data_IF_658612548715
#
_entry.id   IF_658612548715
#
_cell.length_a   1.000
_cell.length_b   1.000
_cell.length_c   1.000
_cell.angle_alpha   90.00
_cell.angle_beta   90.00
_cell.angle_gamma   90.00
#
_symmetry.space_group_name_H-M   'P 1'
#
loop_
_entity.id
_entity.type
_entity.pdbx_description
1 polymer ?
#
# COMPACT_ATOMS: atom_id res chain seq x y z
N UNK A 1 -9.13 2.38 22.25
CA UNK A 1 -7.42 1.87 20.87
C UNK A 1 -6.33 3.01 21.02
N UNK A 2 -4.88 1.86 21.49
CA UNK A 2 -3.38 2.32 21.87
C UNK A 2 -2.80 1.69 20.94
N UNK A 3 -1.44 2.40 21.16
CA UNK A 3 -0.47 1.51 20.81
C UNK A 3 0.59 0.91 21.59
N UNK A 4 1.20 0.02 21.45
CA UNK A 4 2.43 -0.58 22.28
C UNK A 4 3.16 -0.43 21.07
N UNK A 5 4.62 0.27 21.78
CA UNK A 5 6.02 -0.08 20.86
C UNK A 5 6.26 -1.00 21.77
N UNK A 6 7.61 -2.04 21.05
CA UNK A 6 8.19 -2.63 22.47
C UNK A 6 10.02 -2.82 21.55
N UNK A 7 10.97 -2.31 22.21
CA UNK A 7 12.22 -2.31 21.92
C UNK A 7 12.49 -3.98 21.95
N UNK A 8 13.54 -4.94 21.80
CA UNK A 8 13.56 -6.39 22.01
C UNK A 8 15.30 -5.96 22.54
N UNK A 9 15.62 -6.98 22.94
CA UNK A 9 16.79 -6.84 24.04
C UNK A 9 17.70 -7.12 22.57
N UNK A 10 19.01 -6.59 22.41
CA UNK A 10 19.91 -6.49 21.45
C UNK A 10 19.76 -5.89 20.20
N UNK A 11 18.70 -5.02 19.93
CA UNK A 11 18.24 -4.13 19.30
C UNK A 11 19.46 -2.88 18.88
N UNK A 12 19.80 -2.82 17.85
CA UNK A 12 21.36 -1.71 17.64
C UNK A 12 20.27 -0.64 16.81
N UNK A 13 19.94 0.14 17.78
CA UNK A 13 19.11 1.22 17.47
C UNK A 13 18.57 1.92 18.90
N UNK A 14 19.00 3.33 18.94
CA UNK A 14 18.87 4.76 19.89
C UNK A 14 16.95 4.83 20.66
N UNK A 15 16.68 3.92 21.89
CA UNK A 15 15.70 4.01 22.31
C UNK A 15 14.89 4.98 22.32
N UNK A 16 15.64 6.45 22.72
CA UNK A 16 15.20 7.88 22.85
C UNK A 16 14.71 8.01 21.19
N UNK A 17 15.24 8.04 20.47
CA UNK A 17 14.66 8.59 18.95
C UNK A 17 13.80 7.49 18.96
N UNK A 18 13.93 5.93 18.91
CA UNK A 18 12.65 5.31 18.37
C UNK A 18 11.04 5.38 19.13
N UNK A 19 11.15 5.85 20.67
CA UNK A 19 10.09 6.61 21.81
C UNK A 19 9.93 8.15 20.76
N UNK A 20 10.90 8.59 21.04
CA UNK A 20 10.29 10.37 19.82
C UNK A 20 9.80 9.66 18.57
N UNK A 21 9.84 8.91 17.74
CA UNK A 21 9.20 8.37 16.48
C UNK A 21 7.80 7.94 16.45
N UNK A 22 7.73 7.17 17.77
CA UNK A 22 6.88 6.45 18.03
C UNK A 22 5.52 7.20 18.56
N UNK A 23 5.91 8.44 19.65
CA UNK A 23 5.24 9.10 20.13
C UNK A 23 4.77 10.57 18.71
N UNK A 24 5.56 10.77 18.42
CA UNK A 24 4.80 11.61 17.19
C UNK A 24 4.29 10.84 16.36
N UNK A 25 4.02 9.87 16.00
CA UNK A 25 3.46 8.98 14.73
C UNK A 25 2.38 8.64 15.63
N UNK A 26 2.30 8.50 16.85
CA UNK A 26 0.79 8.13 17.73
C UNK A 26 0.03 9.35 17.51
N UNK A 27 0.38 10.63 18.19
CA UNK A 27 -0.07 11.66 17.83
C UNK A 27 -0.78 12.16 16.72
N UNK A 28 -0.22 12.06 15.79
CA UNK A 28 -0.58 12.46 14.20
C UNK A 28 -2.19 11.51 13.98
N UNK A 29 -1.49 10.39 14.71
CA UNK A 29 -3.29 9.10 14.49
C UNK A 29 -3.96 9.44 15.16
N UNK A 30 -3.51 10.34 16.17
CA UNK A 30 -5.18 10.87 17.20
C UNK A 30 -4.80 9.72 18.18
N UNK A 31 -4.01 8.80 18.63
CA UNK A 31 -3.74 7.43 19.93
C UNK A 31 -2.93 7.47 20.47
N UNK A 32 -3.10 7.05 22.26
CA UNK A 32 -2.09 7.19 22.89
C UNK A 32 -0.90 6.17 22.72
N UNK A 33 0.20 6.29 22.52
CA UNK A 33 1.41 5.46 22.74
C UNK A 33 1.79 4.83 24.02
N UNK A 34 2.42 4.00 24.15
CA UNK A 34 3.54 3.38 25.10
C UNK A 34 4.60 2.33 24.71
N UNK A 35 6.08 3.37 24.99
CA UNK A 35 7.27 2.46 24.17
C UNK A 35 7.78 1.76 25.55
N UNK A 36 8.32 0.80 25.17
CA UNK A 36 9.32 -0.20 26.03
C UNK A 36 9.95 -0.69 25.73
N UNK A 37 11.08 -0.95 26.84
CA UNK A 37 12.44 -2.06 26.43
C UNK A 37 12.45 -3.13 27.29
N UNK A 38 12.46 -4.79 26.22
CA UNK A 38 12.44 -5.32 27.07
C UNK A 38 13.76 -6.15 27.01
N UNK A 39 14.11 -6.18 27.95
CA UNK A 39 15.40 -7.01 28.31
C UNK A 39 16.30 -8.22 28.33
N UNK A 40 14.69 -8.91 27.85
CA UNK A 40 14.99 -10.41 27.35
C UNK A 40 13.11 -11.02 26.54
N UNK A 41 13.49 -12.07 26.86
CA UNK A 41 12.41 -12.52 25.87
C UNK A 41 11.38 -12.61 26.67
N UNK A 42 11.26 -13.34 27.55
CA UNK A 42 10.20 -13.48 28.93
C UNK A 42 9.59 -11.70 29.17
N UNK A 43 10.47 -10.81 29.59
CA UNK A 43 9.76 -9.66 29.75
C UNK A 43 9.06 -9.24 28.43
N UNK A 44 9.42 -9.31 27.37
CA UNK A 44 9.29 -9.26 26.15
C UNK A 44 7.64 -10.08 26.08
N UNK A 45 7.53 -10.89 26.36
CA UNK A 45 6.41 -11.83 25.87
C UNK A 45 5.44 -11.47 27.24
N UNK A 46 5.66 -10.86 28.20
CA UNK A 46 5.07 -10.23 29.42
C UNK A 46 4.17 -9.07 29.06
N UNK A 47 5.31 -8.27 28.60
CA UNK A 47 4.34 -7.01 27.72
C UNK A 47 3.77 -7.26 26.92
N UNK A 48 3.47 -7.86 25.95
CA UNK A 48 2.66 -7.99 24.75
C UNK A 48 1.69 -9.09 25.35
N UNK A 49 1.50 -9.76 26.06
CA UNK A 49 0.60 -10.63 26.72
C UNK A 49 -0.45 -9.58 27.58
N UNK A 50 0.55 -8.75 28.21
CA UNK A 50 -0.76 -7.56 29.01
C UNK A 50 -1.39 -6.72 28.03
N UNK A 51 -1.34 -6.85 26.69
CA UNK A 51 -2.15 -6.01 26.07
C UNK A 51 -3.79 -6.33 25.58
N UNK A 52 -4.82 -5.20 25.71
CA UNK A 52 -6.04 -5.56 25.13
C UNK A 52 -6.07 -5.59 23.93
N UNK A 53 -7.81 -6.30 23.56
CA UNK A 53 -7.84 -6.29 22.15
C UNK A 53 -8.23 -5.13 21.09
N UNK A 54 -7.77 -3.90 22.12
CA UNK A 54 -7.69 -2.81 21.01
C UNK A 54 -6.54 -2.13 21.02
N UNK A 55 -5.61 -3.22 21.14
CA UNK A 55 -4.08 -2.49 21.60
C UNK A 55 -3.35 -3.06 19.85
N UNK A 56 -3.17 -1.31 19.44
CA UNK A 56 -2.20 -2.07 18.46
C UNK A 56 -0.80 -2.60 18.51
N UNK A 57 -0.01 -3.09 18.22
CA UNK A 57 1.32 -3.54 18.47
C UNK A 57 2.54 -3.73 17.80
N UNK A 58 3.69 -2.61 18.07
CA UNK A 58 4.78 -2.86 17.42
C UNK A 58 6.61 -3.42 17.81
N UNK A 59 6.40 -4.10 17.03
CA UNK A 59 7.73 -5.12 18.24
C UNK A 59 9.13 -4.83 17.29
N UNK A 60 10.02 -4.50 17.58
CA UNK A 60 11.28 -4.61 17.09
C UNK A 60 12.04 -5.65 17.52
N UNK A 61 12.39 -7.01 16.86
CA UNK A 61 12.51 -7.77 18.05
C UNK A 61 14.17 -8.17 18.55
N UNK A 62 15.16 -7.60 17.95
CA UNK A 62 16.23 -7.45 18.09
C UNK A 62 16.69 -8.82 17.97
N UNK A 63 18.08 -9.20 17.95
CA UNK A 63 19.01 -10.42 17.01
C UNK A 63 18.73 -10.94 18.01
N UNK A 64 17.94 -11.56 18.97
CA UNK A 64 18.20 -12.56 20.05
C UNK A 64 17.14 -13.99 19.54
N UNK A 65 17.83 -15.13 19.96
CA UNK A 65 17.13 -16.39 18.87
C UNK A 65 15.66 -16.39 19.67
N UNK A 66 15.48 -16.57 20.74
CA UNK A 66 14.21 -16.36 22.12
C UNK A 66 13.12 -15.47 21.47
N UNK A 67 13.56 -14.45 20.88
CA UNK A 67 12.51 -13.45 20.74
C UNK A 67 11.95 -13.89 19.54
N UNK A 68 13.20 -14.29 18.51
CA UNK A 68 12.64 -14.61 16.97
C UNK A 68 12.08 -15.94 16.97
N UNK A 69 12.24 -16.30 18.20
CA UNK A 69 10.60 -17.69 18.02
C UNK A 69 9.25 -17.47 18.14
N UNK A 70 9.49 -16.48 19.17
CA UNK A 70 8.04 -15.53 19.63
C UNK A 70 7.34 -15.11 18.42
N UNK A 71 7.90 -14.76 17.05
CA UNK A 71 7.47 -14.28 16.16
C UNK A 71 6.41 -14.97 15.11
N UNK A 72 6.87 -16.76 15.68
CA UNK A 72 5.86 -17.86 14.88
C UNK A 72 4.75 -18.29 15.65
N UNK A 73 4.97 -17.78 17.15
CA UNK A 73 4.34 -18.82 17.99
C UNK A 73 2.64 -17.74 17.96
N UNK A 74 1.80 -18.84 17.68
CA UNK A 74 0.48 -18.52 18.18
C UNK A 74 0.19 -17.46 19.61
N UNK A 75 0.04 -16.78 19.21
CA UNK A 75 -0.71 -16.20 20.37
C UNK A 75 -2.02 -14.71 20.04
N UNK A 76 -2.58 -14.20 21.52
CA UNK A 76 -4.06 -13.63 21.73
C UNK A 76 -3.27 -12.46 20.70
N UNK A 77 -2.38 -11.57 20.85
CA UNK A 77 -1.57 -10.62 20.25
C UNK A 77 -1.18 -10.36 19.05
N UNK A 78 -1.28 -11.63 18.71
CA UNK A 78 -0.33 -12.03 17.27
C UNK A 78 -1.28 -11.22 16.02
N UNK A 79 -2.72 -11.66 16.21
CA UNK A 79 -3.66 -10.68 15.15
C UNK A 79 -3.05 -9.26 14.86
N UNK A 80 -3.12 -8.37 15.96
CA UNK A 80 -2.49 -7.01 15.97
C UNK A 80 -1.15 -7.11 16.00
N UNK A 81 -0.25 -7.59 15.86
CA UNK A 81 1.07 -7.21 16.11
C UNK A 81 1.88 -6.60 14.37
N UNK A 82 2.63 -6.05 14.49
CA UNK A 82 3.67 -5.57 13.27
C UNK A 82 5.40 -6.17 14.07
N UNK A 83 5.97 -7.38 13.74
CA UNK A 83 6.88 -6.98 13.76
C UNK A 83 8.20 -6.52 12.74
N UNK A 84 9.18 -5.40 13.24
CA UNK A 84 10.00 -4.71 12.46
C UNK A 84 11.19 -5.08 12.64
N UNK A 85 11.59 -5.40 11.60
CA UNK A 85 13.29 -5.12 11.27
C UNK A 85 13.79 -3.80 10.85
N UNK A 86 14.30 -3.18 11.45
CA UNK A 86 15.12 -1.69 10.79
C UNK A 86 16.38 -2.09 9.61
N UNK A 87 16.52 -3.41 9.56
CA UNK A 87 17.72 -4.14 8.27
C UNK A 87 16.82 -5.15 8.03
N UNK A 88 17.42 -5.17 6.55
CA UNK A 88 16.86 -5.76 5.77
C UNK A 88 17.28 -7.47 6.13
N UNK A 89 16.40 -8.44 6.70
CA UNK A 89 16.77 -9.93 6.70
C UNK A 89 15.91 -10.94 6.06
N UNK A 90 15.11 -10.33 4.55
CA UNK A 90 14.71 -11.41 4.02
C UNK A 90 13.22 -11.54 4.98
N UNK A 91 12.31 -12.58 3.85
CA UNK A 91 10.90 -13.05 4.76
C UNK A 91 11.17 -13.91 6.43
N UNK A 92 10.40 -13.08 7.14
CA UNK A 92 10.22 -14.15 8.08
C UNK A 92 9.26 -14.59 8.40
N UNK A 93 9.14 -15.85 8.55
CA UNK A 93 7.58 -16.46 8.90
C UNK A 93 7.14 -15.87 10.39
N UNK A 94 6.06 -15.00 10.36
CA UNK A 94 4.98 -14.48 11.49
C UNK A 94 3.96 -15.52 11.93
N UNK A 95 2.91 -15.47 13.36
CA UNK A 95 2.43 -16.03 13.43
C UNK A 95 0.89 -15.82 12.83
N UNK A 96 0.06 -16.93 12.70
CA UNK A 96 -1.17 -15.99 11.30
C UNK A 96 -1.71 -14.80 12.23
N UNK A 97 -2.06 -13.78 10.94
CA UNK A 97 -2.86 -12.36 11.45
C UNK A 97 -1.60 -11.78 11.66
N UNK A 98 -0.48 -11.63 12.05
CA UNK A 98 0.65 -10.50 12.72
C UNK A 98 1.46 -10.58 11.18
N UNK A 99 1.82 -9.33 11.19
CA UNK A 99 2.82 -9.03 9.61
C UNK A 99 4.31 -8.97 9.94
N UNK A 100 5.02 -8.81 9.16
CA UNK A 100 7.01 -8.91 9.21
C UNK A 100 7.20 -7.80 7.82
N UNK A 101 7.31 -6.43 8.78
CA UNK A 101 8.09 -5.86 8.22
C UNK A 101 9.64 -5.60 8.42
N UNK A 102 10.25 -4.77 7.27
CA UNK A 102 11.61 -4.97 7.35
C UNK A 102 12.52 -3.60 6.09
N UNK A 103 14.20 -3.49 6.42
CA UNK A 103 14.53 -3.11 5.97
C UNK A 103 14.13 -1.53 5.71
N UNK A 104 13.80 -0.92 6.42
CA UNK A 104 13.02 0.71 6.60
C UNK A 104 13.66 1.45 6.94
N UNK A 105 14.62 1.17 7.99
CA UNK A 105 15.42 1.39 8.94
C UNK A 105 14.39 2.00 10.03
N UNK A 106 14.77 3.42 10.43
CA UNK A 106 14.19 4.02 11.59
C UNK A 106 12.79 4.47 11.26
N UNK A 107 12.64 5.12 10.23
CA UNK A 107 11.86 5.34 8.95
C UNK A 107 10.52 3.90 8.86
N UNK A 108 10.85 2.59 9.08
CA UNK A 108 10.35 1.82 8.90
C UNK A 108 9.22 1.74 10.53
N UNK A 109 9.69 2.55 11.52
CA UNK A 109 8.94 2.56 12.82
C UNK A 109 7.33 3.41 12.19
N UNK A 110 7.25 4.25 11.28
CA UNK A 110 6.48 5.17 11.47
C UNK A 110 4.85 4.66 10.49
N UNK A 111 5.79 3.67 9.31
CA UNK A 111 5.14 2.54 8.73
C UNK A 111 4.56 1.45 9.47
N UNK A 112 5.21 0.88 10.29
CA UNK A 112 4.73 -0.17 11.53
C UNK A 112 3.25 0.64 12.10
N UNK A 113 3.69 1.20 13.07
CA UNK A 113 2.51 1.86 13.33
C UNK A 113 1.13 2.01 12.86
N UNK A 114 1.04 2.49 11.73
CA UNK A 114 -0.06 2.95 10.72
C UNK A 114 -0.14 1.78 10.53
N UNK A 115 0.01 1.10 9.81
CA UNK A 115 -0.40 -0.33 9.58
C UNK A 115 -0.53 -1.11 10.74
N UNK A 116 -0.51 -0.93 11.96
CA UNK A 116 -1.29 -1.71 12.84
C UNK A 116 -2.53 -0.72 13.31
N UNK A 117 -2.13 0.17 13.59
CA UNK A 117 -3.28 1.35 13.84
C UNK A 117 -4.38 1.19 12.67
N UNK A 118 -4.03 0.95 11.45
CA UNK A 118 -5.15 1.00 10.36
C UNK A 118 -5.74 -0.17 10.08
N UNK A 119 -5.30 -1.26 10.49
CA UNK A 119 -5.84 -2.81 10.36
C UNK A 119 -6.86 -3.05 11.60
N UNK A 120 -6.30 -2.37 12.78
CA UNK A 120 -7.29 -2.35 14.58
C UNK A 120 -8.15 -1.51 13.65
N UNK A 121 -8.37 -0.34 13.26
CA UNK A 121 -9.37 0.44 13.40
C UNK A 121 -10.50 -0.21 12.11
N UNK A 122 -9.72 -0.54 11.48
CA UNK A 122 -10.59 -0.98 10.15
C UNK A 122 -10.59 -2.29 9.68
N UNK A 123 -10.41 -3.40 10.69
CA UNK A 123 -10.55 -4.94 10.01
C UNK A 123 -10.32 -5.00 8.36
N UNK A 124 -9.72 -5.60 7.82
CA UNK A 124 -10.24 -6.28 6.64
C UNK A 124 -9.69 -7.85 6.69
N UNK A 125 -10.91 -8.38 5.51
CA UNK A 125 -10.83 -9.56 4.82
C UNK A 125 -9.66 -9.30 3.87
N UNK A 126 -8.27 -10.59 4.11
CA UNK A 126 -7.44 -11.08 3.24
C UNK A 126 -7.44 -12.20 2.49
N UNK A 127 -7.25 -12.07 1.66
CA UNK A 127 -7.98 -13.44 0.45
C UNK A 127 -6.82 -13.26 -0.30
N UNK A 128 -6.55 -14.92 -0.35
CA UNK A 128 -5.17 -15.13 -1.30
C UNK A 128 -5.59 -15.91 -2.82
N UNK A 129 -4.97 -14.80 -3.48
CA UNK A 129 -5.42 -15.03 -5.01
C UNK A 129 -4.45 -16.16 -5.97
N UNK A 130 -3.14 -16.11 -5.04
CA UNK A 130 -2.37 -17.40 -5.77
C UNK A 130 -2.00 -17.95 -4.31
N UNK A 131 -0.70 -19.29 -4.65
CA UNK A 131 -0.66 -19.76 -3.64
C UNK A 131 0.96 -19.28 -2.98
N UNK A 132 1.13 -18.28 -3.83
CA UNK A 132 2.79 -17.29 -3.14
C UNK A 132 2.06 -16.22 -1.91
N UNK A 133 3.01 -16.52 -0.39
CA UNK A 133 3.12 -15.66 0.75
C UNK A 133 2.41 -14.04 0.28
N UNK A 134 2.83 -13.86 -0.76
CA UNK A 134 2.64 -12.38 -1.25
C UNK A 134 1.43 -12.02 -2.41
N UNK A 135 0.87 -13.33 -2.46
CA UNK A 135 -0.61 -13.18 -3.37
C UNK A 135 -1.64 -13.38 -2.62
N UNK A 136 -1.80 -12.19 -2.01
CA UNK A 136 -3.23 -11.93 -1.51
C UNK A 136 -3.74 -10.51 -1.82
N UNK A 137 -4.75 -10.05 -1.10
CA UNK A 137 -5.08 -8.87 -1.04
C UNK A 137 -6.27 -8.52 0.32
N UNK A 138 -6.04 -7.25 0.70
CA UNK A 138 -7.24 -7.06 1.61
C UNK A 138 -8.68 -6.94 1.29
N UNK A 139 -9.51 -6.69 1.66
CA UNK A 139 -10.76 -6.37 1.20
C UNK A 139 -11.95 -5.73 2.41
N UNK A 140 -11.73 -4.47 2.13
CA UNK A 140 -12.44 -3.59 3.11
C UNK A 140 -13.72 -3.32 2.53
N UNK A 141 -14.81 -3.83 3.04
CA UNK A 141 -15.90 -3.43 2.63
C UNK A 141 -16.92 -1.92 3.26
N UNK A 142 -17.63 -0.98 3.00
CA UNK A 142 -17.70 -0.12 3.71
C UNK A 142 -18.92 -0.39 4.39
N UNK A 143 -18.35 -0.15 5.92
CA UNK A 143 -19.22 -0.04 6.77
C UNK A 143 -20.34 0.68 7.23
N UNK A 144 -21.51 0.52 7.64
CA UNK A 144 -21.68 1.62 8.21
C UNK A 144 -21.21 2.43 9.48
N UNK A 145 -21.07 3.45 9.86
CA UNK A 145 -20.54 4.34 11.19
C UNK A 145 -20.78 3.08 12.02
N UNK A 146 -20.08 3.11 13.12
CA UNK A 146 -20.32 2.53 14.70
C UNK A 146 -21.30 2.64 15.40
N UNK A 147 -21.91 3.97 14.86
CA UNK A 147 -22.78 4.48 16.04
C UNK A 147 -24.16 4.74 15.03
N UNK A 148 -24.25 4.14 13.65
CA UNK A 148 -25.07 4.38 12.93
C UNK A 148 -26.73 3.64 13.30
N UNK A 149 -27.84 4.33 13.58
CA UNK A 149 -29.04 3.47 14.55
C UNK A 149 -30.10 2.76 13.46
N UNK A 150 -29.41 2.82 11.98
CA UNK A 150 -30.59 2.63 11.23
C UNK A 150 -30.00 1.14 10.71
N UNK A 151 -30.64 0.35 11.17
CA UNK A 151 -30.23 -1.07 10.21
C UNK A 151 -30.11 -1.51 9.12
N UNK A 152 -28.60 -1.87 8.25
CA UNK A 152 -28.70 -2.02 6.63
C UNK A 152 -29.54 -3.43 6.45
N UNK A 153 -30.79 -2.62 5.78
CA UNK A 153 -31.90 -3.96 5.45
C UNK A 153 -31.16 -4.85 3.83
N UNK A 154 -30.59 -4.06 3.38
CA UNK A 154 -29.81 -4.71 1.78
C UNK A 154 -28.49 -4.60 1.75
N UNK A 155 -27.72 -5.61 1.69
CA UNK A 155 -25.97 -5.44 1.09
C UNK A 155 -26.40 -4.31 0.16
N UNK A 156 -25.95 -3.20 0.25
CA UNK A 156 -25.78 -2.02 -1.04
C UNK A 156 -24.16 -2.81 -1.58
N UNK A 157 -24.30 -3.37 -2.56
CA UNK A 157 -23.23 -3.52 -3.80
C UNK A 157 -22.66 -2.13 -3.96
N UNK A 158 -21.24 -1.99 -3.63
CA UNK A 158 -20.34 -0.99 -3.45
C UNK A 158 -19.31 -1.41 -4.69
N UNK A 159 -19.50 -0.22 -5.21
CA UNK A 159 -17.81 -0.03 -6.22
C UNK A 159 -16.70 -0.20 -5.51
N UNK A 160 -15.80 -1.05 -6.67
CA UNK A 160 -14.54 -1.08 -6.04
C UNK A 160 -13.62 -0.68 -6.54
N UNK A 161 -12.44 -0.21 -5.41
CA UNK A 161 -10.95 0.24 -6.30
C UNK A 161 -9.97 -0.61 -5.41
N UNK A 162 -9.19 -0.73 -6.94
CA UNK A 162 -7.91 -1.69 -6.75
C UNK A 162 -6.78 -1.12 -6.12
N UNK A 163 -6.04 -1.14 -5.19
CA UNK A 163 -5.33 -0.16 -4.69
C UNK A 163 -3.61 -0.68 -4.79
N UNK A 164 -2.80 -0.61 -5.42
CA UNK A 164 -1.44 -1.05 -5.97
C UNK A 164 -0.32 -0.22 -5.43
N UNK A 165 0.34 -0.50 -4.37
CA UNK A 165 1.31 -0.21 -3.37
C UNK A 165 2.88 0.69 -4.33
N UNK A 166 3.22 1.39 -4.18
CA UNK A 166 4.20 1.62 -4.69
C UNK A 166 5.77 1.31 -3.88
N UNK A 167 7.13 1.94 -4.04
CA UNK A 167 7.94 1.46 -3.37
C UNK A 167 9.49 0.82 -3.94
N UNK A 168 9.09 1.90 -5.35
CA UNK A 168 10.23 1.55 -6.72
C UNK A 168 10.26 -0.16 -6.73
N UNK A 169 9.44 -0.42 -6.88
CA UNK A 169 9.29 -2.25 -6.91
C UNK A 169 10.28 -3.02 -5.95
N UNK A 170 10.55 -2.58 -4.94
CA UNK A 170 11.57 -3.49 -3.83
C UNK A 170 10.62 -3.98 -2.80
N UNK A 171 11.22 -4.88 -2.31
CA UNK A 171 10.55 -6.06 -1.78
C UNK A 171 10.46 -5.68 -0.17
N UNK A 172 11.19 -4.24 0.22
CA UNK A 172 11.23 -4.01 1.39
C UNK A 172 10.08 -3.19 1.80
N UNK A 173 9.41 -3.00 0.35
CA UNK A 173 7.79 -2.19 0.69
C UNK A 173 6.70 -2.61 0.39
N UNK A 174 5.45 -2.51 0.81
CA UNK A 174 4.38 -3.41 1.04
C UNK A 174 2.96 -2.76 0.81
N UNK A 175 2.06 -3.78 0.58
CA UNK A 175 0.79 -2.95 0.72
C UNK A 175 0.17 -2.44 1.76
N UNK A 176 0.81 -2.54 2.79
CA UNK A 176 0.89 -1.20 4.30
C UNK A 176 1.15 0.01 3.97
N UNK A 177 1.65 0.26 2.62
CA UNK A 177 1.74 1.71 2.44
C UNK A 177 0.33 2.74 1.93
N UNK A 178 -0.42 1.60 1.74
CA UNK A 178 -1.92 2.20 1.00
C UNK A 178 -3.16 2.01 1.81
N UNK A 179 -2.75 1.65 3.52
CA UNK A 179 -3.48 1.21 4.20
C UNK A 179 -4.84 2.53 4.80
N UNK A 180 -4.12 3.81 4.77
CA UNK A 180 -4.59 5.07 5.19
C UNK A 180 -5.75 4.99 4.06
N UNK A 181 -5.64 5.24 2.81
CA UNK A 181 -6.22 5.24 1.38
C UNK A 181 -7.46 4.07 1.36
N UNK A 182 -7.17 3.27 1.71
CA UNK A 182 -8.24 1.64 1.62
C UNK A 182 -9.26 2.15 3.11
N UNK A 183 -8.72 2.59 3.96
CA UNK A 183 -9.96 2.93 5.15
C UNK A 183 -10.24 3.79 4.83
N UNK A 184 -9.71 5.41 4.46
CA UNK A 184 -10.66 6.27 3.97
C UNK A 184 -11.64 6.23 2.81
N UNK A 185 -11.80 5.65 1.97
CA UNK A 185 -12.28 4.75 0.51
C UNK A 185 -13.24 4.03 1.43
N UNK A 186 -12.94 2.99 2.08
CA UNK A 186 -14.55 2.48 2.49
C UNK A 186 -15.43 3.04 3.67
N UNK A 187 -14.58 4.05 4.06
CA UNK A 187 -15.78 5.28 5.06
C UNK A 187 -16.46 6.07 3.98
N UNK A 188 -15.78 5.65 2.73
CA UNK A 188 -16.71 7.43 1.74
C UNK A 188 -17.70 6.23 0.96
N UNK A 189 -18.07 5.18 1.15
CA UNK A 189 -18.90 4.22 0.53
C UNK A 189 -18.76 3.19 -0.66
N UNK A 190 -16.92 3.37 -0.48
CA UNK A 190 -16.42 2.37 -1.65
C UNK A 190 -15.67 1.12 -1.34
N UNK A 191 -15.86 -0.14 -1.74
CA UNK A 191 -14.97 -1.48 -1.32
C UNK A 191 -13.73 -1.04 -1.42
N UNK A 192 -12.57 -1.39 -0.72
CA UNK A 192 -11.41 -1.19 -0.80
C UNK A 192 -10.92 -2.56 -0.95
N UNK A 193 -9.74 -2.91 -2.12
CA UNK A 193 -9.21 -4.08 -2.41
C UNK A 193 -7.49 -3.92 -2.68
N UNK A 194 -7.23 -3.64 -0.97
CA UNK A 194 -5.70 -3.38 -1.53
C UNK A 194 -4.61 -4.15 -1.60
N UNK A 195 -3.82 -4.47 -2.84
CA UNK A 195 -3.77 -5.69 -3.05
C UNK A 195 -2.03 -5.63 -2.99
N UNK A 196 -1.37 -6.76 -2.70
CA UNK A 196 0.06 -7.44 -2.46
C UNK A 196 0.22 -8.04 -3.69
N UNK A 197 1.61 -8.05 -4.43
CA UNK A 197 2.23 -8.68 -5.25
C UNK A 197 3.81 -8.78 -5.02
N UNK A 198 3.98 -10.20 -5.94
CA UNK A 198 5.65 -10.34 -5.65
C UNK A 198 6.32 -9.40 -6.38
N UNK A 199 7.65 -9.02 -5.97
CA UNK A 199 8.44 -7.33 -6.49
C UNK A 199 9.36 -8.37 -7.49
N UNK A 200 9.65 -7.72 -8.49
CA UNK A 200 10.91 -8.30 -9.22
C UNK A 200 12.26 -8.23 -8.73
N UNK A 201 12.47 -7.36 -7.59
CA UNK A 201 13.72 -7.81 -7.23
C UNK A 201 14.00 -8.87 -6.84
N UNK A 202 12.81 -9.83 -6.43
CA UNK A 202 13.21 -11.14 -6.14
C UNK A 202 12.65 -12.18 -7.23
N UNK A 203 11.69 -11.59 -7.61
CA UNK A 203 10.47 -12.87 -8.21
C UNK A 203 10.47 -12.44 -10.09
N UNK A 204 11.44 -11.14 -10.61
CA UNK A 204 11.58 -10.53 -11.88
C UNK A 204 10.10 -9.85 -12.66
N UNK A 205 10.00 -9.41 -13.55
CA UNK A 205 8.86 -7.89 -14.19
C UNK A 205 7.77 -8.96 -14.03
N UNK A 206 7.72 -10.37 -15.16
CA UNK A 206 6.52 -11.06 -14.92
C UNK A 206 5.85 -11.65 -14.14
N UNK A 207 6.59 -12.33 -13.29
CA UNK A 207 5.87 -12.44 -11.56
C UNK A 207 4.68 -11.26 -11.43
N UNK A 208 5.66 -9.83 -11.41
CA UNK A 208 5.47 -8.91 -10.81
C UNK A 208 3.86 -8.36 -11.55
N UNK A 209 3.91 -8.44 -12.92
CA UNK A 209 2.54 -7.91 -13.83
C UNK A 209 1.35 -9.18 -13.34
N UNK A 210 2.10 -10.15 -14.08
CA UNK A 210 1.20 -11.77 -12.98
C UNK A 210 0.42 -11.73 -11.89
N UNK A 211 0.88 -10.98 -11.02
CA UNK A 211 0.19 -11.06 -10.23
C UNK A 211 -0.62 -9.88 -9.71
N UNK A 212 -0.55 -8.60 -10.38
CA UNK A 212 -1.26 -7.70 -10.13
C UNK A 212 -2.25 -7.84 -11.31
N UNK A 213 -2.06 -8.57 -13.02
CA UNK A 213 -3.67 -8.93 -13.54
C UNK A 213 -4.29 -10.27 -12.64
N UNK A 214 -3.67 -10.72 -12.33
CA UNK A 214 -4.41 -11.82 -11.16
C UNK A 214 -5.05 -11.80 -10.15
N UNK A 215 -4.50 -10.31 -9.38
CA UNK A 215 -5.18 -9.74 -7.91
C UNK A 215 -6.35 -8.85 -8.57
N UNK A 216 -6.19 -8.27 -10.02
CA UNK A 216 -7.23 -7.76 -10.11
C UNK A 216 -8.46 -8.78 -10.90
N UNK A 217 -8.15 -9.83 -11.25
CA UNK A 217 -9.30 -11.00 -11.87
C UNK A 217 -9.91 -11.76 -10.72
N UNK A 218 -9.29 -11.87 -9.52
CA UNK A 218 -9.70 -12.71 -8.75
C UNK A 218 -10.86 -11.76 -8.14
N UNK A 219 -10.96 -10.51 -8.33
CA UNK A 219 -12.26 -9.56 -7.70
C UNK A 219 -13.66 -10.58 -8.56
N UNK A 220 -13.62 -10.41 -9.55
CA UNK A 220 -14.73 -11.73 -10.95
C UNK A 220 -15.14 -12.60 -9.87
N UNK A 221 -14.41 -13.40 -9.69
CA UNK A 221 -14.94 -14.78 -8.96
C UNK A 221 -14.89 -14.95 -7.66
N UNK A 222 -15.36 -14.00 -6.81
CA UNK A 222 -15.28 -13.66 -5.53
C UNK A 222 -16.76 -13.37 -5.05
N UNK A 223 -17.39 -13.91 -4.07
CA UNK A 223 -18.83 -14.02 -3.91
C UNK A 223 -18.95 -12.69 -2.81
N UNK A 224 -18.68 -11.70 -3.10
CA UNK A 224 -18.76 -10.57 -1.86
C UNK A 224 -19.74 -9.39 -3.07
N UNK A 225 -20.54 -8.35 -1.98
CA UNK A 225 -20.92 -7.56 -2.35
C UNK A 225 -20.50 -6.39 -3.18
N UNK A 226 -19.80 -6.94 -4.07
CA UNK A 226 -18.78 -5.45 -4.96
C UNK A 226 -19.53 -5.35 -6.18
N UNK A 227 -19.72 -4.25 -7.06
CA UNK A 227 -19.93 -3.96 -8.25
C UNK A 227 -19.03 -4.24 -9.37
N UNK A 228 -18.87 -5.45 -10.30
CA UNK A 228 -18.07 -5.94 -11.16
C UNK A 228 -18.05 -4.80 -12.48
N UNK A 229 -18.83 -4.14 -12.58
CA UNK A 229 -19.41 -2.91 -13.19
C UNK A 229 -18.80 -1.46 -12.87
N UNK A 230 -18.12 -1.60 -12.03
CA UNK A 230 -17.62 -0.10 -11.56
C UNK A 230 -16.01 -0.25 -10.48
N UNK A 231 -15.49 -1.03 -11.31
CA UNK A 231 -14.22 -1.52 -10.70
C UNK A 231 -13.38 -0.45 -11.65
N UNK A 232 -12.46 0.13 -10.15
CA UNK A 232 -10.89 1.14 -10.56
C UNK A 232 -9.87 0.97 -10.17
N UNK A 233 -8.88 0.82 -10.83
CA UNK A 233 -7.86 1.09 -10.19
C UNK A 233 -7.00 1.87 -9.76
N UNK A 234 -6.64 2.04 -8.57
CA UNK A 234 -5.79 3.56 -8.09
C UNK A 234 -4.03 2.44 -7.71
N UNK A 235 -3.16 3.15 -8.03
CA UNK A 235 -1.76 3.05 -7.41
C UNK A 235 -0.70 4.52 -7.65
N UNK A 236 -0.21 4.04 -6.15
CA UNK A 236 1.00 4.64 -5.84
C UNK A 236 2.38 4.66 -6.62
N UNK A 237 3.27 5.62 -6.76
CA UNK A 237 4.34 5.92 -7.42
C UNK A 237 4.99 4.66 -8.38
N UNK A 238 5.75 4.13 -8.12
CA UNK A 238 5.67 2.59 -8.92
C UNK A 238 4.35 1.95 -9.08
N UNK A 239 3.70 1.92 -8.33
CA UNK A 239 1.83 1.23 -8.05
C UNK A 239 1.12 2.44 -9.00
N UNK A 240 1.72 2.94 -9.10
CA UNK A 240 0.49 4.28 -10.12
C UNK A 240 1.29 3.94 -11.67
N UNK A 241 2.49 3.33 -12.01
CA UNK A 241 2.61 2.88 -13.05
C UNK A 241 1.84 1.50 -13.17
N UNK A 242 1.97 0.54 -12.57
CA UNK A 242 1.39 -0.49 -12.42
C UNK A 242 -0.11 -0.69 -13.05
N UNK A 243 -0.93 0.15 -12.35
CA UNK A 243 -1.99 0.86 -12.04
C UNK A 243 -2.72 0.77 -13.86
N UNK A 244 -1.97 1.92 -14.24
CA UNK A 244 -2.14 2.36 -15.61
C UNK A 244 -1.74 1.34 -16.66
N UNK A 245 -0.78 0.50 -16.98
CA UNK A 245 -0.09 -0.04 -17.35
C UNK A 245 -1.75 -1.84 -17.26
N UNK A 246 -1.80 -1.79 -16.11
CA UNK A 246 -2.92 -2.85 -16.01
C UNK A 246 -4.11 -2.68 -16.66
N UNK A 247 -4.31 -1.30 -16.29
CA UNK A 247 -5.89 -0.89 -17.16
C UNK A 247 -5.55 -0.52 -18.81
N UNK A 248 -4.56 -0.40 -19.56
CA UNK A 248 -4.23 -0.66 -20.83
C UNK A 248 -4.20 -1.82 -20.93
N UNK A 249 -4.05 -2.64 -20.15
CA UNK A 249 -3.89 -4.66 -20.38
C UNK A 249 -5.36 -4.81 -20.20
N UNK A 250 -6.15 -4.41 -19.77
CA UNK A 250 -7.34 -4.83 -19.46
C UNK A 250 -8.60 -4.84 -20.57
N UNK A 251 -8.31 -3.80 -21.51
CA UNK A 251 -8.93 -3.83 -22.51
C UNK A 251 -10.81 -3.88 -22.52
N UNK A 252 -10.78 -2.63 -21.25
CA UNK A 252 -12.49 -2.05 -21.06
C UNK A 252 -12.48 -2.52 -19.59
N UNK A 253 -12.11 -3.13 -18.85
CA UNK A 253 -12.66 -4.39 -17.73
C UNK A 253 -12.45 -3.64 -16.47
N UNK A 254 -11.78 -1.72 -16.58
CA UNK A 254 -11.40 -1.06 -15.27
C UNK A 254 -12.22 0.16 -16.14
N UNK A 255 -13.44 0.53 -14.82
CA UNK A 255 -13.83 1.63 -15.72
C UNK A 255 -13.07 2.81 -15.52
N UNK A 256 -12.41 2.95 -14.20
CA UNK A 256 -11.23 4.33 -14.32
C UNK A 256 -9.91 3.81 -13.31
N UNK A 257 -8.81 4.43 -14.19
CA UNK A 257 -7.56 4.26 -13.28
C UNK A 257 -6.99 5.63 -12.69
N UNK A 258 -5.91 4.96 -11.86
CA UNK A 258 -5.69 6.12 -11.30
C UNK A 258 -4.30 6.02 -10.82
N UNK A 259 -3.47 7.32 -11.47
CA UNK A 259 -1.94 7.47 -10.94
C UNK A 259 -1.79 8.51 -9.96
N UNK A 260 -1.73 8.16 -8.75
CA UNK A 260 -0.77 8.92 -7.78
C UNK A 260 0.21 8.92 -7.66
N UNK A 261 1.17 10.12 -8.22
CA UNK A 261 2.58 10.15 -8.02
C UNK A 261 3.83 9.17 -8.96
N UNK A 262 2.83 8.60 -9.81
CA UNK A 262 3.23 7.78 -10.74
C UNK A 262 4.83 7.74 -11.50
N UNK A 263 5.75 6.65 -11.61
CA UNK A 263 6.29 6.18 -12.57
C UNK A 263 6.12 6.44 -14.30
N UNK A 264 5.76 7.65 -15.10
CA UNK A 264 4.54 7.55 -15.96
C UNK A 264 5.84 7.34 -17.09
N UNK A 265 7.02 6.99 -17.07
CA UNK A 265 7.89 7.33 -17.95
C UNK A 265 9.38 6.42 -17.75
N UNK A 266 8.98 4.94 -18.03
CA UNK A 266 10.19 4.06 -17.61
C UNK A 266 11.48 4.23 -17.88
N UNK A 267 12.08 4.88 -19.67
CA UNK A 267 12.83 5.36 -20.47
C UNK A 267 13.30 6.14 -19.46
N UNK A 268 12.85 7.12 -19.59
CA UNK A 268 13.36 8.52 -18.58
C UNK A 268 13.63 8.16 -17.69
N UNK A 269 12.83 7.39 -16.61
CA UNK A 269 13.12 7.08 -15.31
C UNK A 269 14.33 6.32 -15.24
N UNK A 270 15.09 5.54 -16.52
CA UNK A 270 16.62 4.45 -16.55
C UNK A 270 17.20 5.72 -17.04
N UNK A 271 17.00 6.64 -17.61
CA UNK A 271 18.05 7.53 -18.35
C UNK A 271 17.98 8.12 -16.84
N UNK A 272 17.61 8.83 -16.06
CA UNK A 272 17.96 10.00 -14.70
C UNK A 272 18.49 9.19 -13.93
N UNK A 273 18.89 7.45 -13.82
CA UNK A 273 18.80 6.64 -12.41
C UNK A 273 17.98 7.00 -11.45
N UNK A 274 16.93 6.90 -11.66
CA UNK A 274 15.59 7.04 -10.29
C UNK A 274 16.14 6.07 -9.38
N UNK A 275 16.32 6.88 -8.02
CA UNK A 275 15.96 5.60 -7.00
C UNK A 275 17.47 4.74 -7.05
N UNK A 276 18.55 4.70 -7.46
CA UNK A 276 19.76 4.70 -7.80
C UNK A 276 19.17 3.21 -8.71
N UNK A 277 18.91 3.62 -10.39
CA UNK A 277 18.49 2.52 -11.08
C UNK A 277 17.73 1.54 -10.78
N UNK A 278 16.48 1.95 -10.33
CA UNK A 278 15.52 1.19 -9.63
C UNK A 278 14.35 0.73 -10.57
N UNK A 279 14.62 0.77 -12.00
CA UNK A 279 13.69 0.94 -13.28
C UNK A 279 14.46 -0.21 -14.38
N UNK A 280 15.56 -0.01 -14.24
CA UNK A 280 16.64 -1.60 -14.98
C UNK A 280 16.45 -2.74 -14.00
N UNK A 281 16.58 -2.38 -12.69
CA UNK A 281 16.42 -3.48 -11.63
C UNK A 281 14.86 -4.28 -11.50
N UNK A 282 13.97 -3.21 -11.57
CA UNK A 282 13.02 -4.24 -11.91
C UNK A 282 12.45 -4.54 -13.26
N UNK A 283 12.93 -4.14 -14.42
CA UNK A 283 12.59 -4.76 -15.62
C UNK A 283 13.53 -5.83 -16.37
N UNK A 284 14.74 -5.88 -15.54
CA UNK A 284 15.97 -7.05 -15.55
C UNK A 284 17.01 -6.39 -17.16
N UNK A 285 16.77 -5.31 -17.29
CA UNK A 285 17.83 -4.92 -18.14
C UNK A 285 17.63 -3.54 -18.72
N UNK A 286 18.44 -2.34 -19.67
CA UNK A 286 18.33 -1.24 -20.24
C UNK A 286 16.88 -0.76 -21.00
N UNK A 287 16.58 -0.15 -21.31
CA UNK A 287 16.02 0.57 -22.55
C UNK A 287 16.58 -0.38 -23.73
N UNK A 288 17.79 -0.54 -23.99
CA UNK A 288 18.58 -0.75 -25.03
C UNK A 288 18.35 -2.19 -25.51
N UNK A 289 18.98 -2.82 -24.33
CA UNK A 289 18.53 -4.07 -24.20
C UNK A 289 17.00 -4.88 -24.16
N UNK A 290 15.77 -4.21 -23.82
CA UNK A 290 14.54 -4.44 -23.78
C UNK A 290 14.15 -3.54 -24.12
N UNK A 291 13.87 -3.28 -25.56
CA UNK A 291 13.06 -1.92 -25.67
C UNK A 291 11.64 -2.57 -25.68
N UNK A 292 11.20 -3.71 -26.07
CA UNK A 292 9.62 -4.28 -26.07
C UNK A 292 9.17 -3.98 -24.71
N UNK A 293 9.96 -4.49 -24.00
CA UNK A 293 9.50 -4.82 -22.19
C UNK A 293 9.11 -3.30 -21.66
N UNK A 294 10.22 -2.47 -21.94
CA UNK A 294 10.24 -0.72 -21.81
C UNK A 294 8.91 -0.68 -22.56
N UNK A 295 8.36 -0.49 -23.56
CA UNK A 295 7.20 -0.10 -24.21
C UNK A 295 6.27 -0.37 -23.77
N UNK A 296 6.08 -1.94 -23.08
CA UNK A 296 4.84 -2.61 -22.60
C UNK A 296 4.56 -2.18 -21.80
N UNK A 297 5.47 -2.02 -20.82
CA UNK A 297 5.37 -1.57 -19.68
C UNK A 297 5.38 0.09 -19.31
N UNK A 298 5.96 0.89 -19.85
CA UNK A 298 5.71 2.96 -19.64
C UNK A 298 4.27 3.01 -19.78
N UNK A 299 3.70 3.96 -18.94
CA UNK A 299 2.38 4.51 -19.62
C UNK A 299 2.36 5.39 -20.67
N UNK A 300 3.69 6.35 -20.72
CA UNK A 300 3.76 7.19 -21.44
C UNK A 300 3.70 6.31 -23.12
N UNK A 301 4.68 5.05 -23.11
CA UNK A 301 4.74 4.64 -24.26
C UNK A 301 3.75 3.48 -24.58
N UNK A 302 2.53 3.32 -23.74
CA UNK A 302 1.23 3.39 -23.96
C UNK A 302 0.29 3.82 -24.72
N UNK A 303 0.24 5.22 -24.92
CA UNK A 303 -1.04 6.08 -24.90
C UNK A 303 -1.21 6.27 -26.35
N UNK A 304 -2.16 6.31 -26.82
CA UNK A 304 -3.38 6.61 -25.48
C UNK A 304 -3.65 5.38 -24.83
N UNK A 305 -4.01 5.59 -23.74
CA UNK A 305 -4.62 4.34 -22.76
C UNK A 305 -5.45 3.30 -23.15
N UNK A 306 -6.67 4.23 -23.83
CA UNK A 306 -7.98 3.41 -24.13
C UNK A 306 -9.55 3.67 -22.80
N UNK A 307 -8.81 4.66 -21.92
CA UNK A 307 -9.59 4.20 -20.52
C UNK A 307 -9.53 5.17 -19.69
N UNK A 308 -10.58 6.19 -19.14
CA UNK A 308 -10.43 7.04 -18.39
C UNK A 308 -9.63 7.25 -17.85
N UNK A 309 -8.51 7.75 -17.21
CA UNK A 309 -7.73 7.96 -15.98
C UNK A 309 -7.50 9.39 -15.87
N UNK A 310 -7.14 9.16 -14.09
CA UNK A 310 -6.58 10.88 -13.59
C UNK A 310 -4.93 10.54 -13.74
N UNK A 311 -4.10 11.33 -13.61
CA UNK A 311 -2.69 11.24 -13.15
C UNK A 311 -2.84 12.76 -11.96
N UNK A 312 -2.27 12.22 -10.82
CA UNK A 312 -2.21 12.89 -9.37
C UNK A 312 -0.93 13.30 -8.99
N UNK A 313 -0.60 14.73 -9.16
CA UNK A 313 0.73 14.72 -8.58
C UNK A 313 0.76 15.90 -7.50
N UNK A 314 1.45 15.80 -6.49
CA UNK A 314 2.22 17.07 -5.76
C UNK A 314 2.91 17.98 -5.97
N UNK A 315 2.32 19.30 -6.05
CA UNK A 315 3.11 19.94 -6.57
C UNK A 315 5.18 19.97 -5.61
N UNK A 316 4.78 19.73 -4.88
CA UNK A 316 6.04 19.92 -3.85
C UNK A 316 6.66 18.26 -3.52
N UNK A 317 6.28 16.96 -4.91
CA UNK A 317 7.09 16.21 -4.88
C UNK A 317 8.68 16.30 -5.56
N UNK A 318 9.20 14.88 -5.53
CA UNK A 318 10.70 15.08 -6.56
C UNK A 318 10.39 15.78 -7.85
N UNK A 319 11.22 16.57 -8.20
CA UNK A 319 11.23 17.14 -9.19
C UNK A 319 11.10 16.22 -10.69
N UNK A 320 11.51 15.32 -10.90
CA UNK A 320 11.69 14.24 -11.69
C UNK A 320 9.97 13.37 -12.24
N UNK A 321 9.48 13.26 -11.04
CA UNK A 321 8.39 12.83 -10.68
C UNK A 321 7.22 13.66 -11.55
N UNK A 322 7.38 14.95 -10.68
CA UNK A 322 6.54 16.09 -11.27
C UNK A 322 6.79 16.58 -12.85
N UNK A 323 7.53 16.42 -13.59
CA UNK A 323 7.95 16.31 -15.01
C UNK A 323 7.45 15.13 -15.52
N UNK A 324 7.77 14.11 -15.20
CA UNK A 324 7.24 12.72 -16.45
C UNK A 324 5.33 13.00 -16.01
N UNK A 325 5.04 13.89 -14.35
CA UNK A 325 3.48 13.50 -14.80
C UNK A 325 3.00 15.11 -15.81
N UNK A 326 3.82 15.91 -15.42
CA UNK A 326 3.37 17.25 -17.22
C UNK A 326 3.81 16.71 -18.20
N UNK A 327 4.98 15.91 -18.53
CA UNK A 327 5.06 15.54 -19.58
C UNK A 327 3.79 14.14 -20.46
N UNK A 328 3.43 13.25 -19.31
CA UNK A 328 2.35 12.16 -19.50
C UNK A 328 1.08 12.94 -20.00
N UNK A 329 0.62 14.06 -19.14
CA UNK A 329 -0.35 14.70 -19.18
C UNK A 329 -0.45 15.26 -20.55
N UNK A 330 0.81 15.96 -21.11
CA UNK A 330 0.72 16.97 -22.02
C UNK A 330 0.30 16.06 -23.42
N UNK A 331 1.33 14.64 -23.71
CA UNK A 331 1.17 13.42 -24.49
C UNK A 331 0.04 13.39 -24.73
N UNK A 332 -0.73 12.79 -23.28
CA UNK A 332 -2.21 12.71 -23.22
C UNK A 332 -3.32 13.17 -24.02
N UNK A 333 -2.94 14.26 -24.65
CA UNK A 333 -3.82 15.21 -25.49
C UNK A 333 -5.47 15.01 -24.81
N UNK A 334 -5.59 15.28 -23.76
CA UNK A 334 -6.51 15.42 -22.97
C UNK A 334 -7.54 13.80 -22.97
N UNK A 335 -7.25 12.56 -23.16
CA UNK A 335 -7.34 11.58 -22.39
C UNK A 335 -7.50 11.67 -20.79
N UNK A 336 -6.40 12.08 -20.00
CA UNK A 336 -6.16 12.08 -19.03
C UNK A 336 -6.77 13.23 -18.40
N UNK A 337 -6.93 13.19 -16.90
CA UNK A 337 -7.46 14.51 -16.09
C UNK A 337 -6.51 14.73 -15.25
N UNK A 338 -5.35 15.67 -15.30
CA UNK A 338 -4.24 16.17 -14.48
C UNK A 338 -4.79 16.75 -13.72
N UNK A 339 -4.22 16.46 -12.54
CA UNK A 339 -4.12 16.98 -11.48
C UNK A 339 -3.25 17.41 -10.54
N UNK A 340 -2.78 18.38 -10.70
CA UNK A 340 -1.13 19.26 -9.70
C UNK A 340 -2.03 20.06 -8.87
N UNK A 341 -1.38 19.62 -7.32
CA UNK A 341 -2.28 20.16 -6.15
C UNK A 341 -0.84 20.20 -5.51
N UNK A 342 -1.09 22.20 -4.22
CA UNK A 342 0.03 21.59 -3.21
C UNK A 342 0.04 19.99 -2.34
N UNK A 343 1.34 19.69 -2.26
CA UNK A 343 1.37 18.34 -1.65
C UNK A 343 2.92 17.57 -1.72
N UNK A 344 3.52 16.86 -1.26
CA UNK A 344 4.43 16.03 -1.64
C UNK A 344 4.06 14.92 -2.10
N UNK A 345 5.40 13.84 -2.09
CA UNK A 345 5.36 12.30 -2.59
C UNK A 345 4.10 11.53 -1.99
N UNK A 346 3.73 11.76 -0.08
CA UNK A 346 2.95 11.31 0.47
C UNK A 346 1.35 11.39 0.41
N UNK A 347 1.35 12.86 0.22
CA UNK A 347 0.04 13.90 -0.09
C UNK A 347 -1.09 13.10 -0.32
N UNK A 348 -0.47 12.48 -1.11
CA UNK A 348 -1.63 11.57 -2.74
C UNK A 348 -2.23 10.44 -2.29
N UNK A 349 -1.79 10.30 -0.97
CA UNK A 349 -2.01 8.52 -0.56
C UNK A 349 -2.55 8.65 0.90
N UNK A 350 -2.42 10.62 1.30
CA UNK A 350 -2.69 10.67 2.88
C UNK A 350 -3.91 10.90 2.73
N UNK A 351 -4.96 10.71 3.38
CA UNK A 351 -6.44 11.02 3.30
C UNK A 351 -6.76 12.19 4.48
N UNK A 352 -5.92 12.87 4.91
CA UNK A 352 -5.99 13.91 5.54
C UNK A 352 -5.70 15.23 4.58
N UNK A 353 -4.53 14.51 3.81
CA UNK A 353 -4.39 15.62 3.01
C UNK A 353 -5.11 16.56 1.55
N UNK A 354 -5.25 17.58 1.60
CA UNK A 354 -6.08 18.12 0.41
C UNK A 354 -6.39 17.83 -0.92
N UNK A 355 -4.94 17.24 -1.43
CA UNK A 355 -5.00 16.69 -2.56
C UNK A 355 -5.62 14.90 -2.81
N UNK A 356 -5.56 14.00 -1.68
CA UNK A 356 -5.51 13.02 -1.75
C UNK A 356 -7.47 13.03 -1.53
N UNK A 357 -7.85 13.69 -0.97
CA UNK A 357 -9.53 14.14 -0.43
C UNK A 357 -10.06 14.48 -1.55
N UNK A 358 -9.66 15.08 -2.21
CA UNK A 358 -10.31 15.77 -3.83
C UNK A 358 -10.25 14.86 -4.85
N UNK A 359 -8.95 13.87 -4.99
CA UNK A 359 -8.72 12.59 -5.89
C UNK A 359 -9.93 11.97 -5.28
N UNK A 360 -9.78 11.14 -4.32
CA UNK A 360 -10.91 10.31 -3.55
C UNK A 360 -12.54 10.71 -4.10
N UNK A 361 -12.50 12.11 -4.05
CA UNK A 361 -14.04 12.71 -4.77
C UNK A 361 -14.37 12.49 -5.92
N UNK A 362 -13.36 13.15 -6.72
CA UNK A 362 -13.49 12.75 -8.17
C UNK A 362 -13.38 11.34 -8.56
N UNK A 363 -12.79 10.16 -8.16
CA UNK A 363 -12.66 8.96 -8.25
C UNK A 363 -14.05 8.09 -7.79
N UNK A 364 -14.47 8.84 -6.80
CA UNK A 364 -16.07 8.77 -6.52
C UNK A 364 -17.18 9.08 -7.70
N UNK A 365 -17.13 10.28 -7.85
CA UNK A 365 -18.30 11.14 -9.12
C UNK A 365 -17.60 10.01 -10.62
N UNK A 366 -16.64 10.28 -10.73
CA UNK A 366 -16.27 8.87 -12.12
C UNK A 366 -16.69 7.59 -11.87
N UNK A 367 -16.88 6.98 -10.80
CA UNK A 367 -17.31 5.79 -10.89
C UNK A 367 -19.33 5.19 -11.10
N UNK A 368 -19.52 6.59 -9.79
CA UNK A 368 -21.04 7.02 -10.77
C UNK A 368 -21.38 6.83 -11.38
N UNK A 369 -20.89 7.85 -12.68
CA UNK A 369 -20.70 8.32 -13.72
C UNK A 369 -20.55 7.03 -14.80
N UNK A 370 -19.76 5.82 -14.58
CA UNK A 370 -19.91 5.09 -14.88
C UNK A 370 -20.66 3.62 -15.49
N UNK A 371 -21.97 3.92 -14.83
CA UNK A 371 -23.32 3.41 -14.83
C UNK A 371 -23.87 3.20 -16.25
N UNK A 372 -23.54 1.96 -17.07
CA UNK A 372 -24.17 2.25 -18.32
C UNK A 372 -25.58 1.94 -18.45
#
# INVERSE_FOLDING_TARGET
MRVLVVAGPGLVADARLLREVAGAEAAALGVPARFAVAGDAAALEAELGATSGDCAVVVLPGPHPDVRALMGLPAAYAPRTVWLDLERTGPVPVAGGAAHQQGRGVGGLIWAIRHAVHRLRWPARRIAYGPHPDQWAELRLPAPPARSPVPVTVPVVAPVVVLVHGGYWRSVWGADLMDALAVDLARRGLASWNLEYRRPDLHGWDATTADVAAGIAALRSMDVPVDLGRVAVAGHSAGGQLALRAAADAGGAIAVAVSLAGVLDLVEGHRRHMSSGAVAGALGGTPEELPEVYAAASPLGRLPLGVPHLVVQGASDDPDLVDMARRYAAAAGGEALYIERPGDHWSVIDPSAPICAHTARDLTARLASARG
#
